data_IF_928978134823
#
_entry.id   IF_928978134823
#
_cell.length_a   1.000
_cell.length_b   1.000
_cell.length_c   1.000
_cell.angle_alpha   90.00
_cell.angle_beta   90.00
_cell.angle_gamma   90.00
#
_symmetry.space_group_name_H-M   'P 1'
#
loop_
_entity.id
_entity.type
_entity.pdbx_description
1 polymer ?
#
# COMPACT_ATOMS: atom_id res chain seq x y z
N UNK A 1 -18.12 78.78 -71.93
CA UNK A 1 -19.92 79.00 -71.98
C UNK A 1 -20.20 77.53 -72.32
N UNK A 2 -21.25 76.92 -71.55
CA UNK A 2 -22.23 75.58 -71.85
C UNK A 2 -21.87 74.38 -71.97
N UNK A 3 -21.96 73.39 -71.48
CA UNK A 3 -23.52 72.62 -71.67
C UNK A 3 -23.38 71.80 -70.27
N UNK A 4 -23.82 72.19 -69.07
CA UNK A 4 -25.00 71.60 -68.93
C UNK A 4 -25.86 70.20 -68.95
N UNK A 5 -26.05 69.34 -68.21
CA UNK A 5 -27.19 67.86 -67.16
C UNK A 5 -27.35 67.24 -68.15
N UNK A 6 -26.90 65.87 -67.64
CA UNK A 6 -28.63 65.16 -67.13
C UNK A 6 -28.08 63.60 -66.73
N UNK A 7 -28.62 63.07 -65.69
CA UNK A 7 -28.75 61.55 -65.44
C UNK A 7 -28.89 60.68 -65.96
N UNK A 8 -28.89 59.27 -65.81
CA UNK A 8 -29.69 58.67 -64.23
C UNK A 8 -29.20 57.47 -65.03
N UNK A 9 -29.58 56.47 -63.19
CA UNK A 9 -29.52 55.34 -62.94
C UNK A 9 -28.69 53.95 -63.70
N UNK A 10 -28.12 53.22 -62.46
CA UNK A 10 -28.03 51.88 -62.94
C UNK A 10 -27.10 51.15 -61.82
N UNK A 11 -27.84 50.24 -61.27
CA UNK A 11 -27.66 49.58 -59.72
C UNK A 11 -26.25 48.98 -59.82
N UNK A 12 -25.35 49.25 -59.06
CA UNK A 12 -24.10 48.13 -58.64
C UNK A 12 -24.86 46.96 -57.59
N UNK A 13 -25.05 46.15 -58.43
CA UNK A 13 -25.19 44.56 -58.08
C UNK A 13 -23.77 44.48 -56.68
N UNK A 14 -24.09 44.08 -55.76
CA UNK A 14 -23.18 44.04 -54.65
C UNK A 14 -22.53 42.85 -55.20
N UNK A 15 -21.66 42.45 -55.32
CA UNK A 15 -20.81 41.07 -55.79
C UNK A 15 -20.87 40.29 -53.85
N UNK A 16 -22.04 39.46 -54.58
CA UNK A 16 -21.73 38.30 -52.99
C UNK A 16 -20.62 38.43 -52.48
N UNK A 17 -20.59 38.82 -51.29
CA UNK A 17 -19.16 38.47 -50.14
C UNK A 17 -18.79 37.10 -49.89
N UNK A 18 -18.53 35.98 -50.74
CA UNK A 18 -17.93 34.93 -50.64
C UNK A 18 -17.14 34.68 -49.09
N UNK A 19 -17.90 34.20 -48.10
CA UNK A 19 -17.38 34.09 -46.33
C UNK A 19 -16.81 32.46 -46.46
N UNK A 20 -14.94 32.79 -46.28
CA UNK A 20 -14.45 31.85 -46.21
C UNK A 20 -14.71 30.98 -45.05
N UNK A 21 -15.50 29.68 -44.88
CA UNK A 21 -15.59 29.19 -43.75
C UNK A 21 -14.52 28.50 -43.39
N UNK A 22 -13.69 28.75 -42.55
CA UNK A 22 -12.75 27.81 -41.80
C UNK A 22 -13.05 27.23 -40.84
N UNK A 23 -13.11 25.50 -41.39
CA UNK A 23 -13.81 24.72 -40.00
C UNK A 23 -12.98 24.81 -38.88
N UNK A 24 -12.97 25.36 -37.89
CA UNK A 24 -12.02 25.12 -36.78
C UNK A 24 -12.37 23.97 -35.86
N UNK A 25 -10.87 22.62 -35.99
CA UNK A 25 -10.58 21.50 -35.81
C UNK A 25 -10.43 21.78 -34.01
N UNK A 26 -10.58 22.92 -33.08
CA UNK A 26 -10.14 23.13 -32.05
C UNK A 26 -11.26 22.09 -30.69
N UNK A 27 -11.93 22.03 -31.27
CA UNK A 27 -12.84 21.37 -30.16
C UNK A 27 -12.62 19.76 -30.44
N UNK A 28 -12.38 19.49 -31.94
CA UNK A 28 -11.63 17.87 -31.88
C UNK A 28 -10.37 17.45 -31.49
N UNK A 29 -9.65 18.74 -31.44
CA UNK A 29 -7.82 18.19 -30.91
C UNK A 29 -8.21 18.22 -29.57
N UNK A 30 -9.13 19.02 -29.02
CA UNK A 30 -9.54 18.75 -27.34
C UNK A 30 -9.64 17.56 -27.01
N UNK A 31 -10.88 17.10 -27.52
CA UNK A 31 -11.10 15.78 -27.34
C UNK A 31 -10.40 14.89 -27.63
N UNK A 32 -9.42 15.11 -28.13
CA UNK A 32 -8.32 13.62 -28.28
C UNK A 32 -6.69 14.35 -27.42
N UNK A 33 -6.82 15.15 -26.80
CA UNK A 33 -5.89 15.25 -25.92
C UNK A 33 -6.72 15.28 -24.40
N UNK A 34 -8.06 15.14 -24.14
CA UNK A 34 -8.30 14.12 -23.16
C UNK A 34 -8.38 12.75 -23.06
N UNK A 35 -8.30 12.18 -24.57
CA UNK A 35 -8.28 11.04 -23.98
C UNK A 35 -7.45 10.12 -24.09
N UNK A 36 -6.07 11.16 -24.91
CA UNK A 36 -4.53 10.68 -24.75
C UNK A 36 -3.75 11.03 -23.41
N UNK A 37 -4.81 11.78 -22.90
CA UNK A 37 -4.10 12.01 -21.29
C UNK A 37 -4.87 11.24 -20.18
N UNK A 38 -6.11 10.77 -20.83
CA UNK A 38 -6.46 9.66 -19.84
C UNK A 38 -6.68 8.23 -20.00
N UNK A 39 -6.03 7.61 -21.54
CA UNK A 39 -5.37 6.78 -21.83
C UNK A 39 -3.98 6.75 -20.89
N UNK A 40 -3.27 7.66 -20.92
CA UNK A 40 -2.33 7.63 -20.26
C UNK A 40 -1.74 7.57 -19.04
N UNK A 41 -3.14 8.43 -18.25
CA UNK A 41 -2.87 8.57 -16.59
C UNK A 41 -3.54 6.99 -16.22
N UNK A 42 -4.93 6.35 -16.87
CA UNK A 42 -4.80 4.93 -16.44
C UNK A 42 -3.64 3.58 -16.84
N UNK A 43 -3.04 4.19 -18.27
CA UNK A 43 -2.39 3.37 -17.87
C UNK A 43 -0.70 3.64 -16.81
N UNK A 44 -0.74 4.56 -16.47
CA UNK A 44 0.06 4.91 -15.29
C UNK A 44 -0.60 4.11 -13.77
N UNK A 45 -2.00 4.43 -13.92
CA UNK A 45 -2.36 3.93 -12.58
C UNK A 45 -2.22 2.34 -12.44
N UNK A 46 -2.71 1.49 -13.42
CA UNK A 46 -2.58 0.31 -14.42
C UNK A 46 -1.45 -0.42 -13.80
N UNK A 47 -0.08 0.04 -14.01
CA UNK A 47 1.05 -0.28 -13.58
C UNK A 47 1.19 -0.80 -12.09
N UNK A 48 1.07 -2.40 -12.22
CA UNK A 48 1.37 -3.24 -11.09
C UNK A 48 2.22 -2.64 -9.71
N UNK A 49 1.53 -1.76 -8.45
CA UNK A 49 2.95 -1.93 -7.82
C UNK A 49 2.94 -3.26 -6.91
N UNK A 50 3.44 -3.81 -7.73
CA UNK A 50 3.94 -4.95 -7.38
C UNK A 50 5.30 -4.95 -6.88
N UNK A 51 5.57 -4.66 -5.40
CA UNK A 51 6.81 -5.08 -4.97
C UNK A 51 7.46 -6.52 -5.14
N UNK A 52 8.15 -6.60 -6.45
CA UNK A 52 8.84 -7.50 -6.21
C UNK A 52 9.54 -8.03 -4.86
N UNK A 53 8.78 -9.28 -4.06
CA UNK A 53 9.01 -9.72 -3.23
C UNK A 53 10.42 -10.00 -3.39
N UNK A 54 11.62 -9.40 -3.50
CA UNK A 54 13.13 -9.72 -3.62
C UNK A 54 13.34 -10.80 -2.54
N UNK A 55 13.38 -11.47 -3.10
CA UNK A 55 13.84 -12.79 -2.59
C UNK A 55 14.60 -12.91 -2.01
N UNK A 56 14.90 -13.49 -0.14
CA UNK A 56 15.85 -13.23 0.62
C UNK A 56 17.48 -13.34 -0.01
N UNK A 57 18.07 -12.45 0.55
CA UNK A 57 19.28 -12.43 -0.10
C UNK A 57 20.09 -13.64 0.13
N UNK A 58 20.25 -14.55 -1.07
CA UNK A 58 21.51 -15.33 -0.82
C UNK A 58 22.84 -15.11 0.13
N UNK A 59 23.00 -15.07 0.93
CA UNK A 59 24.11 -14.33 2.26
C UNK A 59 25.09 -15.93 2.51
N UNK A 60 25.88 -16.87 1.47
CA UNK A 60 25.63 -18.05 2.21
C UNK A 60 26.31 -18.21 3.10
N UNK A 61 26.54 -17.35 4.18
CA UNK A 61 26.86 -18.21 5.35
C UNK A 61 26.32 -18.30 6.76
N UNK A 62 24.32 -18.59 6.82
CA UNK A 62 23.88 -18.61 7.48
C UNK A 62 23.47 -20.24 6.66
N UNK A 63 22.92 -20.70 7.91
CA UNK A 63 22.58 -22.33 7.08
C UNK A 63 20.93 -22.21 6.92
N UNK A 64 20.05 -22.73 6.37
CA UNK A 64 18.90 -22.86 5.41
C UNK A 64 17.95 -22.96 6.76
N UNK A 65 18.20 -23.28 7.69
CA UNK A 65 17.46 -23.58 9.07
C UNK A 65 17.52 -22.41 10.16
N UNK A 66 18.89 -21.89 10.02
CA UNK A 66 19.11 -20.70 10.68
C UNK A 66 18.34 -19.52 10.24
N UNK A 67 18.30 -19.11 9.01
CA UNK A 67 17.65 -18.32 7.91
C UNK A 67 15.94 -18.66 8.25
N UNK A 68 15.22 -19.39 8.25
CA UNK A 68 13.94 -19.69 8.37
C UNK A 68 13.69 -19.76 9.58
N UNK A 69 14.29 -19.85 10.58
CA UNK A 69 14.20 -19.64 12.38
C UNK A 69 14.44 -17.82 12.35
N UNK A 70 15.36 -16.92 11.82
CA UNK A 70 15.50 -15.89 11.72
C UNK A 70 14.42 -15.13 11.12
N UNK A 71 13.54 -15.88 10.02
CA UNK A 71 13.04 -15.20 9.04
C UNK A 71 11.40 -15.06 10.12
N UNK A 72 11.25 -16.53 10.34
CA UNK A 72 9.94 -16.77 11.71
C UNK A 72 10.04 -15.73 12.49
N UNK A 73 11.14 -15.44 13.43
CA UNK A 73 11.40 -14.43 14.23
C UNK A 73 11.12 -13.01 13.98
N UNK A 74 10.82 -13.06 12.70
CA UNK A 74 10.70 -11.23 12.39
C UNK A 74 9.49 -11.33 11.47
N UNK A 75 9.06 -12.31 11.18
CA UNK A 75 7.37 -12.19 10.66
C UNK A 75 6.51 -11.90 11.99
N UNK A 76 5.62 -11.02 11.68
CA UNK A 76 4.59 -10.72 12.76
C UNK A 76 3.68 -10.75 11.96
N UNK A 77 1.97 -11.97 12.39
CA UNK A 77 1.02 -12.02 11.71
C UNK A 77 -0.09 -11.10 12.72
N UNK A 78 -0.84 -10.42 11.96
CA UNK A 78 -2.08 -9.80 12.06
C UNK A 78 -2.95 -10.20 11.58
N UNK A 79 -3.77 -10.22 12.32
CA UNK A 79 -5.05 -10.97 12.41
C UNK A 79 -6.22 -9.80 12.58
N UNK A 80 -6.93 -9.23 11.63
CA UNK A 80 -8.06 -8.47 12.21
C UNK A 80 -9.23 -9.38 12.27
N UNK A 81 -9.48 -9.09 13.44
CA UNK A 81 -11.38 -9.88 13.68
C UNK A 81 -12.15 -8.47 13.25
N UNK A 82 -13.73 -8.79 14.23
CA UNK A 82 -14.48 -8.29 14.28
C UNK A 82 -14.55 -7.37 15.32
N UNK A 83 -15.44 -6.43 15.64
CA UNK A 83 -15.53 -5.06 16.86
C UNK A 83 -14.36 -4.45 17.11
N UNK A 84 -13.48 -4.39 15.42
CA UNK A 84 -12.43 -3.25 15.70
C UNK A 84 -11.19 -3.93 16.80
N UNK A 85 -11.11 -4.88 16.66
CA UNK A 85 -9.91 -6.13 17.68
C UNK A 85 -8.95 -6.61 16.63
N UNK A 86 -7.84 -6.19 16.55
CA UNK A 86 -6.64 -7.08 15.88
C UNK A 86 -5.77 -7.59 17.00
N UNK A 87 -5.51 -9.00 16.36
CA UNK A 87 -4.40 -9.71 16.93
C UNK A 87 -3.06 -9.97 16.36
N UNK A 88 -2.53 -10.49 17.16
CA UNK A 88 -0.86 -10.57 16.89
C UNK A 88 -0.23 -11.63 17.13
N UNK A 89 0.60 -12.39 16.89
CA UNK A 89 1.84 -12.86 17.47
C UNK A 89 3.09 -12.90 16.44
N UNK A 90 3.96 -12.83 17.33
CA UNK A 90 5.71 -13.15 16.22
C UNK A 90 6.25 -14.27 16.12
N UNK A 91 6.97 -14.66 15.12
CA UNK A 91 7.28 -15.81 14.60
C UNK A 91 6.06 -17.18 14.68
N UNK A 92 6.59 -18.15 15.21
CA UNK A 92 5.19 -20.05 14.97
C UNK A 92 4.41 -19.38 15.76
N UNK A 93 3.06 -19.56 15.02
CA UNK A 93 1.83 -19.49 15.75
C UNK A 93 2.20 -20.96 17.11
N UNK A 94 2.32 -20.82 18.27
CA UNK A 94 2.27 -21.60 19.34
C UNK A 94 0.56 -21.63 20.01
N UNK A 95 0.08 -23.06 19.36
CA UNK A 95 -1.16 -23.87 19.40
C UNK A 95 -1.24 -24.34 20.91
N UNK A 96 -0.68 -24.56 21.94
CA UNK A 96 -0.52 -24.89 22.79
C UNK A 96 -0.58 -23.73 23.92
N UNK A 97 -0.28 -22.36 23.73
CA UNK A 97 -0.33 -21.47 24.78
C UNK A 97 -1.28 -20.59 24.34
N UNK A 98 -2.33 -20.64 24.61
CA UNK A 98 -3.23 -19.58 24.15
C UNK A 98 -2.83 -17.89 24.45
N UNK A 99 -1.73 -18.01 25.10
CA UNK A 99 -1.16 -15.98 25.48
C UNK A 99 -0.50 -15.93 24.62
N UNK A 100 -0.17 -16.58 23.54
CA UNK A 100 0.71 -16.56 22.24
C UNK A 100 0.08 -15.09 21.40
N UNK A 101 -1.20 -15.58 21.28
CA UNK A 101 -1.91 -14.55 20.56
C UNK A 101 -2.40 -13.35 21.55
N UNK A 102 -2.01 -12.16 20.91
CA UNK A 102 -2.43 -11.02 21.70
C UNK A 102 -3.10 -10.12 21.10
N UNK A 103 -3.70 -9.45 22.24
CA UNK A 103 -4.87 -8.49 21.44
C UNK A 103 -4.46 -7.23 21.68
N UNK A 104 -4.82 -5.99 20.76
CA UNK A 104 -3.86 -4.63 20.44
C UNK A 104 -5.29 -3.92 19.84
N UNK A 105 -5.20 -2.71 19.71
CA UNK A 105 -6.01 -1.38 19.08
C UNK A 105 -5.49 -1.13 17.95
N UNK A 106 -6.02 -0.56 16.99
CA UNK A 106 -5.71 0.42 16.01
C UNK A 106 -5.03 1.37 16.40
N UNK A 107 -4.70 1.85 17.75
CA UNK A 107 -4.57 3.06 18.16
C UNK A 107 -2.95 2.81 18.22
N UNK A 108 -2.48 4.52 18.62
CA UNK A 108 -0.97 5.11 18.57
C UNK A 108 -0.70 4.19 19.80
N UNK A 109 -1.41 3.90 20.87
CA UNK A 109 -0.84 2.91 22.17
C UNK A 109 -0.58 1.08 21.27
N UNK A 110 -1.27 1.12 20.86
CA UNK A 110 -1.52 -0.58 20.62
C UNK A 110 -0.77 -0.96 19.10
N UNK A 111 -1.38 -0.96 18.17
CA UNK A 111 -0.33 -1.91 17.18
C UNK A 111 0.74 -0.70 16.68
N UNK A 112 0.67 0.82 16.25
CA UNK A 112 1.55 1.69 16.20
C UNK A 112 2.98 0.82 17.55
N UNK A 113 2.80 1.59 18.54
CA UNK A 113 3.80 1.65 19.43
C UNK A 113 4.38 0.02 19.58
N UNK A 114 3.82 -1.20 19.27
CA UNK A 114 4.23 -2.96 19.22
C UNK A 114 5.19 -2.77 18.16
N UNK A 115 4.65 -1.87 16.90
CA UNK A 115 5.49 -2.14 15.10
C UNK A 115 6.38 -1.20 15.63
N UNK A 116 6.34 0.11 15.94
CA UNK A 116 7.35 1.36 16.08
C UNK A 116 8.75 0.45 17.14
N UNK A 117 7.91 -0.11 18.31
CA UNK A 117 9.61 -1.24 19.51
C UNK A 117 10.07 -2.29 18.29
N UNK A 118 9.24 -3.05 17.39
CA UNK A 118 10.07 -4.06 16.89
C UNK A 118 10.60 -3.18 15.77
N UNK A 119 10.12 -1.82 15.13
CA UNK A 119 11.28 -1.41 13.85
C UNK A 119 11.98 -0.02 14.32
N UNK A 120 12.36 0.33 15.65
CA UNK A 120 13.21 0.91 16.31
C UNK A 120 13.99 1.89 15.00
N UNK A 121 15.28 0.71 15.20
CA UNK A 121 16.27 1.32 14.24
C UNK A 121 16.36 1.76 13.16
N UNK A 122 15.35 1.41 12.53
CA UNK A 122 14.72 1.79 10.75
C UNK A 122 13.67 3.45 11.06
N UNK A 123 12.97 3.07 11.88
CA UNK A 123 12.30 4.57 12.30
C UNK A 123 13.01 5.72 12.43
N UNK A 124 14.09 5.34 13.10
CA UNK A 124 15.67 6.33 14.26
C UNK A 124 15.97 6.82 12.65
N UNK A 125 16.61 6.11 11.79
CA UNK A 125 17.30 6.35 10.40
C UNK A 125 16.61 7.02 9.79
N UNK A 126 15.35 6.85 9.59
CA UNK A 126 14.41 7.51 8.83
C UNK A 126 13.92 8.98 9.32
N UNK A 127 13.81 8.89 10.71
CA UNK A 127 13.56 10.31 11.62
C UNK A 127 15.10 11.49 11.55
N UNK A 128 16.23 10.89 11.10
CA UNK A 128 17.37 11.16 10.90
C UNK A 128 17.51 11.99 9.85
N UNK A 129 17.04 11.01 8.27
CA UNK A 129 16.93 11.33 7.35
C UNK A 129 15.55 12.56 6.77
N UNK A 130 14.42 12.44 7.60
CA UNK A 130 14.06 13.60 7.51
C UNK A 130 14.59 14.71 8.35
N UNK A 131 15.00 14.72 9.09
CA UNK A 131 15.70 16.17 9.82
C UNK A 131 16.52 16.26 8.94
N UNK A 132 16.88 15.68 8.48
CA UNK A 132 18.85 16.03 7.62
C UNK A 132 17.98 16.76 5.76
N UNK A 133 16.75 16.06 5.18
CA UNK A 133 15.73 16.42 4.37
C UNK A 133 15.36 17.94 4.70
N UNK A 134 14.69 18.41 6.00
CA UNK A 134 14.23 19.42 5.74
C UNK A 134 15.21 20.93 6.40
N UNK A 135 16.30 19.90 6.63
CA UNK A 135 17.59 21.18 6.57
C UNK A 135 17.99 21.45 5.00
N UNK A 136 16.89 21.03 4.04
CA UNK A 136 17.55 21.39 2.22
C UNK A 136 18.90 20.97 2.02
N UNK A 137 19.57 19.63 2.93
CA UNK A 137 20.69 18.96 2.43
C UNK A 137 20.41 18.08 1.15
N UNK A 138 19.24 17.58 0.90
CA UNK A 138 19.03 17.03 -0.54
C UNK A 138 17.84 17.01 -1.57
N UNK A 139 17.96 16.62 -2.61
CA UNK A 139 16.40 16.49 -3.53
C UNK A 139 15.23 15.52 -3.15
N UNK A 140 14.11 15.68 -3.01
CA UNK A 140 13.11 14.75 -2.53
C UNK A 140 13.31 13.31 -3.31
N UNK A 141 14.46 13.41 -4.38
CA UNK A 141 14.41 12.06 -5.27
C UNK A 141 15.52 11.59 -4.35
N UNK A 142 16.76 12.12 -4.01
CA UNK A 142 17.73 11.23 -3.03
C UNK A 142 16.98 10.87 -1.73
N UNK A 143 16.10 11.69 -1.19
CA UNK A 143 15.72 11.34 -0.01
C UNK A 143 14.99 10.00 0.23
N UNK A 144 14.13 9.74 -1.29
CA UNK A 144 13.62 8.37 -1.92
C UNK A 144 14.52 7.25 -1.96
N UNK A 145 15.31 7.42 -2.59
CA UNK A 145 16.41 6.23 -2.92
C UNK A 145 17.35 6.19 -1.67
N UNK A 146 17.53 6.96 -0.61
CA UNK A 146 18.05 6.35 0.86
C UNK A 146 16.93 5.91 1.78
N UNK A 147 15.70 6.24 1.88
CA UNK A 147 14.67 6.05 2.41
C UNK A 147 14.73 4.60 1.84
N UNK A 148 14.21 4.19 0.80
CA UNK A 148 14.22 3.10 0.07
C UNK A 148 15.10 2.02 0.56
N UNK A 149 16.25 2.24 0.51
CA UNK A 149 17.96 1.63 0.81
C UNK A 149 17.96 1.27 2.53
N UNK A 150 17.12 2.03 3.14
CA UNK A 150 16.77 1.93 4.61
C UNK A 150 15.84 0.77 4.98
N UNK A 151 14.78 0.87 4.21
CA UNK A 151 13.27 0.13 4.54
C UNK A 151 13.95 -0.97 4.31
N UNK A 152 14.64 -1.72 2.66
CA UNK A 152 14.56 -2.44 2.51
C UNK A 152 16.01 -3.50 3.32
N UNK A 153 16.61 -2.88 3.83
CA UNK A 153 17.29 -3.65 4.88
C UNK A 153 16.54 -4.73 5.28
N UNK A 154 17.43 -6.25 5.63
CA UNK A 154 17.15 -7.11 5.95
C UNK A 154 17.34 -7.37 7.47
N UNK A 155 17.19 -6.26 7.97
CA UNK A 155 16.58 -6.45 9.83
C UNK A 155 14.98 -5.76 9.91
N UNK A 156 14.10 -5.29 8.67
CA UNK A 156 12.84 -4.60 8.73
C UNK A 156 12.03 -5.71 9.05
N UNK A 157 11.24 -5.62 9.77
CA UNK A 157 10.47 -6.65 10.14
C UNK A 157 9.18 -7.01 8.74
N UNK A 158 8.82 -8.74 8.75
CA UNK A 158 8.21 -8.53 7.89
C UNK A 158 6.39 -9.11 8.52
N UNK A 159 5.49 -8.12 8.10
CA UNK A 159 4.06 -8.86 8.66
C UNK A 159 3.01 -8.85 7.24
N UNK A 160 2.91 -10.38 7.90
CA UNK A 160 1.31 -10.63 7.13
C UNK A 160 0.15 -10.04 7.78
N UNK A 161 -1.04 -9.57 6.66
CA UNK A 161 -1.86 -9.44 7.41
C UNK A 161 -3.00 -10.44 6.90
N UNK A 162 -4.05 -10.91 7.94
CA UNK A 162 -4.65 -11.98 7.75
C UNK A 162 -6.27 -11.34 7.99
N UNK A 163 -7.55 -11.35 7.39
CA UNK A 163 -8.62 -10.61 7.62
C UNK A 163 -9.60 -11.94 7.71
N UNK A 164 -10.59 -11.67 9.11
CA UNK A 164 -11.15 -12.54 9.18
C UNK A 164 -12.65 -12.43 8.48
N UNK A 165 -13.73 -12.95 8.47
CA UNK A 165 -14.96 -12.81 7.31
C UNK A 165 -15.80 -12.15 8.21
N UNK A 166 -15.36 -11.77 9.61
CA UNK A 166 -15.97 -10.27 10.36
C UNK A 166 -15.20 -8.78 10.24
N UNK A 167 -14.35 -9.15 9.80
CA UNK A 167 -13.17 -7.73 9.71
C UNK A 167 -13.69 -6.86 8.89
N UNK A 168 -14.06 -5.52 9.33
CA UNK A 168 -14.40 -4.57 8.14
C UNK A 168 -13.40 -4.04 6.88
N UNK A 169 -13.68 -3.71 6.17
CA UNK A 169 -12.64 -3.00 5.42
C UNK A 169 -12.22 -1.74 5.61
N UNK A 170 -12.86 -1.08 6.82
CA UNK A 170 -12.26 -0.20 7.31
C UNK A 170 -10.58 -0.14 8.42
N UNK A 171 -10.88 -2.15 8.75
CA UNK A 171 -9.89 -2.24 9.83
C UNK A 171 -8.69 -2.63 8.85
N UNK A 172 -8.84 -2.73 7.24
CA UNK A 172 -7.85 -3.70 6.58
C UNK A 172 -6.80 -2.34 6.20
N UNK A 173 -8.03 -1.32 6.37
CA UNK A 173 -7.01 0.14 5.67
C UNK A 173 -6.47 0.78 6.62
N UNK A 174 -6.81 0.49 7.93
CA UNK A 174 -6.18 1.47 9.28
C UNK A 174 -5.38 0.19 9.47
N UNK A 175 -5.06 -0.93 9.10
CA UNK A 175 -3.76 -1.55 9.71
C UNK A 175 -3.10 -1.00 8.14
N UNK A 176 -3.04 -1.07 7.39
CA UNK A 176 -2.23 -0.54 6.27
C UNK A 176 -1.61 0.82 6.39
N UNK A 177 -2.02 1.81 6.49
CA UNK A 177 -1.97 3.43 7.17
C UNK A 177 -1.37 3.07 8.40
N UNK A 178 -0.94 1.74 9.32
CA UNK A 178 -0.47 1.76 10.41
C UNK A 178 1.18 1.07 10.05
N UNK A 179 0.91 0.43 8.61
CA UNK A 179 2.15 -0.16 7.86
C UNK A 179 3.30 1.04 7.87
N UNK A 180 2.44 1.70 7.15
CA UNK A 180 3.53 3.65 6.30
C UNK A 180 3.43 4.18 7.60
N UNK A 181 2.90 4.34 8.27
CA UNK A 181 3.12 5.12 9.63
C UNK A 181 4.25 4.79 10.10
N UNK A 182 4.28 3.35 10.70
CA UNK A 182 5.25 2.76 11.06
C UNK A 182 6.77 2.63 10.58
N UNK A 183 6.84 2.92 9.23
CA UNK A 183 7.93 2.65 8.52
C UNK A 183 8.09 1.42 7.65
N UNK A 184 7.05 0.05 7.70
CA UNK A 184 7.19 -0.59 7.44
C UNK A 184 6.74 -1.32 5.96
N UNK A 185 8.25 -1.90 5.28
CA UNK A 185 7.87 -1.97 4.22
C UNK A 185 7.29 -3.55 3.49
N UNK A 186 7.67 -4.28 4.06
CA UNK A 186 7.62 -5.58 3.49
C UNK A 186 6.36 -5.81 4.69
N UNK A 187 5.10 -6.47 3.81
CA UNK A 187 3.77 -6.75 4.25
C UNK A 187 3.11 -7.60 2.92
N UNK A 188 2.25 -8.35 3.58
CA UNK A 188 1.32 -9.42 2.59
C UNK A 188 -0.30 -9.52 3.11
N UNK A 189 -0.78 -8.86 2.73
CA UNK A 189 -2.88 -9.87 2.16
C UNK A 189 -2.13 -11.09 2.23
N UNK A 190 -2.36 -11.70 3.43
CA UNK A 190 -3.13 -13.36 3.14
C UNK A 190 -4.50 -13.52 3.53
N UNK A 191 -4.87 -14.59 2.90
CA UNK A 191 -6.16 -15.31 3.64
C UNK A 191 -5.65 -16.06 5.28
N UNK A 192 -6.80 -16.07 5.86
CA UNK A 192 -6.67 -16.93 7.01
C UNK A 192 -6.44 -18.31 6.95
N UNK A 193 -5.76 -19.12 7.53
CA UNK A 193 -5.48 -20.93 7.51
C UNK A 193 -6.50 -20.99 8.98
N UNK A 194 -7.32 -21.90 8.72
CA UNK A 194 -7.89 -23.09 10.00
C UNK A 194 -6.99 -23.19 11.51
N UNK A 195 -5.35 -22.86 11.13
CA UNK A 195 -4.91 -22.49 12.97
C UNK A 195 -5.32 -21.22 13.07
N UNK A 196 -5.11 -20.38 12.35
CA UNK A 196 -5.33 -18.99 12.74
C UNK A 196 -6.77 -18.73 13.29
N UNK A 197 -7.69 -19.63 12.64
CA UNK A 197 -9.27 -19.58 13.51
C UNK A 197 -9.01 -20.29 14.95
N UNK A 198 -8.43 -21.91 14.87
CA UNK A 198 -8.27 -22.10 15.34
C UNK A 198 -7.49 -21.50 17.09
N UNK A 199 -6.35 -20.55 17.32
CA UNK A 199 -5.72 -19.61 17.52
C UNK A 199 -7.03 -18.76 18.24
N UNK A 200 -7.78 -17.89 17.76
CA UNK A 200 -8.82 -16.78 18.16
C UNK A 200 -9.88 -18.02 18.99
N UNK A 201 -9.98 -18.94 18.45
CA UNK A 201 -11.33 -19.82 19.03
C UNK A 201 -10.72 -19.88 20.54
N UNK A 202 -9.72 -20.20 20.61
CA UNK A 202 -9.07 -21.06 21.79
C UNK A 202 -8.61 -19.65 22.61
N UNK A 203 -8.47 -18.28 22.69
CA UNK A 203 -8.35 -17.00 23.15
C UNK A 203 -9.49 -16.76 23.53
N UNK A 204 -10.81 -17.03 22.90
CA UNK A 204 -12.23 -16.52 22.76
C UNK A 204 -12.59 -17.48 24.55
N UNK A 205 -12.04 -18.93 24.33
CA UNK A 205 -12.46 -19.62 25.04
C UNK A 205 -11.62 -19.83 26.23
N UNK A 206 -10.89 -18.95 26.22
CA UNK A 206 -9.73 -18.67 27.91
C UNK A 206 -8.92 -20.44 27.40
N UNK A 207 -8.54 -20.51 26.54
CA UNK A 207 -7.69 -22.30 26.27
C UNK A 207 -8.22 -23.51 26.77
N UNK A 208 -9.82 -23.45 26.43
CA UNK A 208 -10.87 -24.33 26.75
C UNK A 208 -10.26 -25.68 25.47
N UNK A 209 -9.93 -25.22 24.72
CA UNK A 209 -9.97 -26.04 22.83
C UNK A 209 -8.28 -26.80 23.10
N UNK A 210 -7.16 -26.31 24.25
CA UNK A 210 -6.21 -27.06 23.90
C UNK A 210 -5.98 -27.74 25.37
N UNK A 211 -6.85 -27.76 26.13
CA UNK A 211 -7.35 -28.75 27.37
C UNK A 211 -8.05 -29.85 26.83
N UNK A 212 -8.99 -29.65 25.76
CA UNK A 212 -9.60 -31.14 25.18
C UNK A 212 -8.76 -31.72 23.81
N UNK A 213 -7.32 -31.07 22.92
CA UNK A 213 -6.62 -31.80 22.31
C UNK A 213 -6.45 -33.58 22.40
N UNK A 214 -6.87 -34.18 22.41
CA UNK A 214 -6.50 -35.54 22.48
C UNK A 214 -4.66 -35.84 22.07
N UNK A 215 -4.26 -36.01 23.72
CA UNK A 215 -2.52 -36.22 23.11
C UNK A 215 -2.09 -37.38 22.27
N UNK A 216 -3.31 -38.26 21.88
CA UNK A 216 -2.61 -39.72 21.71
C UNK A 216 -2.72 -39.32 20.30
N UNK A 217 -3.17 -38.37 19.61
CA UNK A 217 -3.20 -38.81 17.91
C UNK A 217 -1.35 -37.91 17.35
N UNK A 218 -0.63 -36.85 18.16
CA UNK A 218 0.29 -36.50 17.76
C UNK A 218 1.53 -37.61 17.28
N UNK A 219 1.29 -38.50 18.18
CA UNK A 219 2.66 -39.97 17.93
C UNK A 219 2.30 -40.43 16.78
N UNK A 220 1.30 -40.12 15.56
CA UNK A 220 1.11 -41.41 14.61
C UNK A 220 1.09 -40.23 13.66
N UNK A 221 1.94 -39.74 13.13
CA UNK A 221 2.69 -38.82 11.88
C UNK A 221 4.21 -38.97 11.57
#
# INVERSE_FOLDING_TARGET
MAEVQQKDNGGGKGKQKKMTIRVDFTPMVDMNMLLITFFMLCTSLSKPQTMEISMPSNDKSITEEDQTKVKASRAITLILGGDDRVFYYTGEPNYEDYTSLKETTYEADGLRAMLMGRNADIVAKIKALKAEKLEKKFSDEEYNERAMKIKDVNTAPVVMIKATDDATYENLVDALDEMQICSISKYAIVDITEGDEFLLDNLEQKGKLTENIDRDQVKKN
#
